data_IF_261854755547
#
_entry.id   IF_261854755547
#
_cell.length_a   1.000
_cell.length_b   1.000
_cell.length_c   1.000
_cell.angle_alpha   90.00
_cell.angle_beta   90.00
_cell.angle_gamma   90.00
#
_symmetry.space_group_name_H-M   'P 1'
#
loop_
_entity.id
_entity.type
_entity.pdbx_description
1 polymer ?
#
# COMPACT_ATOMS: atom_id res chain seq x y z
N UNK A 1 -8.55 -2.86 2.09
CA UNK A 1 -8.86 -1.96 2.92
C UNK A 1 -9.91 -1.85 3.76
N UNK A 2 -9.42 -2.41 5.39
CA UNK A 2 -11.18 -2.43 6.35
C UNK A 2 -11.28 -0.83 7.06
N UNK A 3 -12.86 0.30 5.93
CA UNK A 3 -12.39 1.01 6.39
C UNK A 3 -13.04 1.35 8.17
N UNK A 4 -12.40 2.58 8.73
CA UNK A 4 -12.66 3.04 9.94
C UNK A 4 -13.57 3.89 9.87
N UNK A 5 -14.49 3.69 10.86
CA UNK A 5 -15.93 3.72 10.80
C UNK A 5 -15.82 5.15 11.88
N UNK A 6 -16.79 6.57 11.74
CA UNK A 6 -16.63 7.77 12.77
C UNK A 6 -17.55 8.70 12.49
N UNK A 7 -17.67 9.39 13.19
CA UNK A 7 -18.67 10.58 12.96
C UNK A 7 -17.58 11.82 12.75
N UNK A 8 -18.50 13.16 11.95
CA UNK A 8 -17.97 14.16 11.52
C UNK A 8 -18.77 15.23 11.59
N UNK A 9 -18.68 16.17 11.89
CA UNK A 9 -19.19 17.84 11.70
C UNK A 9 -19.02 18.13 10.59
N UNK A 10 -17.99 18.01 9.37
CA UNK A 10 -17.76 18.53 8.00
C UNK A 10 -19.67 18.26 7.09
N UNK A 11 -19.42 18.72 6.03
CA UNK A 11 -20.50 18.64 5.17
C UNK A 11 -20.67 16.90 4.31
N UNK A 12 -21.36 16.78 3.94
CA UNK A 12 -20.88 15.08 2.65
C UNK A 12 -20.27 15.54 2.23
N UNK A 13 -19.32 14.98 1.48
CA UNK A 13 -18.27 14.50 0.91
C UNK A 13 -17.22 13.77 0.54
N UNK A 14 -16.13 13.81 0.14
CA UNK A 14 -14.92 13.14 0.02
C UNK A 14 -13.36 14.43 0.67
N UNK A 15 -13.06 13.79 1.52
CA UNK A 15 -11.58 14.79 1.44
C UNK A 15 -10.25 14.25 2.11
N UNK A 16 -9.53 14.21 0.80
CA UNK A 16 -8.42 13.69 0.98
C UNK A 16 -7.29 14.87 1.71
N UNK A 17 -6.54 13.77 2.22
CA UNK A 17 -5.21 14.53 3.69
C UNK A 17 -4.24 13.90 3.09
N UNK A 18 -2.66 14.18 3.86
CA UNK A 18 -1.48 13.86 4.04
C UNK A 18 -0.94 13.69 2.79
N UNK A 19 0.45 12.87 2.37
CA UNK A 19 0.47 12.62 1.15
C UNK A 19 1.46 11.16 1.32
N UNK A 20 1.78 10.72 0.02
CA UNK A 20 2.36 9.38 0.30
C UNK A 20 1.88 8.26 0.90
N UNK A 21 2.15 7.54 1.92
CA UNK A 21 1.76 6.47 2.21
C UNK A 21 0.97 6.51 3.48
N UNK A 22 0.59 8.22 4.02
CA UNK A 22 0.41 8.87 4.93
C UNK A 22 -1.05 9.42 4.68
N UNK A 23 -1.40 9.53 3.34
CA UNK A 23 -2.29 9.78 2.49
C UNK A 23 -3.52 9.02 2.99
N UNK A 24 -4.87 10.06 3.18
CA UNK A 24 -6.16 9.29 3.71
C UNK A 24 -7.13 9.91 2.56
N UNK A 25 -8.20 9.19 2.34
CA UNK A 25 -9.25 9.51 2.40
C UNK A 25 -10.59 9.34 3.09
N UNK A 26 -11.08 10.52 3.87
CA UNK A 26 -12.01 10.85 4.48
C UNK A 26 -13.50 11.31 3.72
N UNK A 27 -14.68 10.01 3.79
CA UNK A 27 -15.46 10.49 3.25
C UNK A 27 -16.44 10.21 4.40
N UNK A 28 -17.57 11.79 4.11
CA UNK A 28 -18.40 12.05 5.24
C UNK A 28 -19.33 11.30 4.11
N UNK A 29 -20.81 10.75 4.98
CA UNK A 29 -21.50 10.34 4.69
C UNK A 29 -23.11 11.74 4.85
N UNK A 30 -24.34 11.24 4.35
CA UNK A 30 -25.64 12.14 4.33
C UNK A 30 -25.71 12.11 6.37
N UNK A 31 -25.80 10.89 6.66
CA UNK A 31 -26.07 10.93 8.20
C UNK A 31 -25.04 11.46 8.87
N UNK A 32 -23.76 12.15 8.89
CA UNK A 32 -22.70 12.53 9.41
C UNK A 32 -21.39 11.40 9.93
N UNK A 33 -22.22 9.89 9.20
CA UNK A 33 -20.85 8.98 9.31
C UNK A 33 -19.97 9.38 8.70
N UNK A 34 -18.64 8.47 9.43
CA UNK A 34 -17.51 8.43 8.50
C UNK A 34 -16.90 7.56 7.86
N UNK A 35 -16.03 7.36 6.69
CA UNK A 35 -15.40 5.61 6.15
C UNK A 35 -13.83 7.07 6.44
N UNK A 36 -13.02 5.74 6.36
CA UNK A 36 -11.42 6.25 6.32
C UNK A 36 -10.82 5.57 5.87
N UNK A 37 -10.73 5.78 4.26
CA UNK A 37 -9.87 4.71 3.57
C UNK A 37 -8.13 5.04 3.64
N UNK A 38 -7.49 4.34 3.47
CA UNK A 38 -5.70 4.14 4.10
C UNK A 38 -5.93 3.57 2.37
N UNK A 39 -4.05 3.78 2.06
CA UNK A 39 -3.64 2.71 0.49
C UNK A 39 -3.25 1.46 0.93
N UNK A 40 -3.72 0.51 0.03
CA UNK A 40 -3.91 -0.83 0.38
C UNK A 40 -3.52 -1.53 -0.78
N UNK A 41 -3.05 -2.71 -1.05
CA UNK A 41 -2.59 -3.56 -2.40
C UNK A 41 -4.06 -4.20 -2.96
N UNK A 42 -4.22 -3.74 -4.24
CA UNK A 42 -5.26 -4.50 -4.46
C UNK A 42 -5.59 -5.55 -4.44
N UNK A 43 -4.35 -6.32 -5.15
CA UNK A 43 -4.04 -7.97 -5.24
C UNK A 43 -2.88 -8.80 -3.85
N UNK A 44 -4.19 -9.33 -2.69
CA UNK A 44 -2.79 -9.67 -2.12
C UNK A 44 -2.26 -10.39 -1.90
N UNK A 45 -2.94 -11.52 -2.12
CA UNK A 45 -1.82 -13.17 -2.80
C UNK A 45 -1.01 -12.66 -3.58
N UNK A 46 -0.71 -11.68 -4.74
CA UNK A 46 0.02 -11.08 -5.76
C UNK A 46 1.11 -10.79 -4.66
N UNK A 47 1.04 -9.72 -3.74
CA UNK A 47 1.42 -8.92 -2.95
C UNK A 47 2.80 -9.95 -1.93
N UNK A 48 1.47 -10.77 -0.80
CA UNK A 48 1.89 -11.61 -0.15
C UNK A 48 3.41 -12.82 -0.88
N UNK A 49 3.10 -12.72 -1.86
CA UNK A 49 4.17 -13.85 -2.92
C UNK A 49 5.37 -12.96 -3.39
N UNK A 50 5.12 -11.56 -3.98
CA UNK A 50 6.13 -10.98 -3.69
C UNK A 50 6.90 -10.28 -2.53
N UNK A 51 6.61 -10.27 -1.46
CA UNK A 51 7.14 -9.86 -0.52
C UNK A 51 8.10 -11.11 0.30
N UNK A 52 7.94 -12.55 0.57
CA UNK A 52 8.25 -13.28 0.65
C UNK A 52 9.34 -13.34 -0.75
N UNK A 53 9.76 -13.14 -1.62
CA UNK A 53 10.33 -13.91 -2.75
C UNK A 53 11.88 -12.24 -2.02
N UNK A 54 11.15 -11.30 -1.82
CA UNK A 54 12.11 -10.20 -1.52
C UNK A 54 12.34 -9.84 -0.24
N UNK A 55 12.38 -10.58 1.06
CA UNK A 55 13.00 -10.71 1.90
C UNK A 55 13.89 -11.57 2.18
N UNK A 56 15.04 -11.52 3.05
CA UNK A 56 16.44 -12.24 2.75
C UNK A 56 16.17 -13.24 3.74
N UNK A 57 15.41 -13.71 4.49
CA UNK A 57 15.12 -14.68 5.93
C UNK A 57 13.68 -15.44 4.80
N UNK A 58 12.99 -14.91 4.27
CA UNK A 58 11.67 -15.41 4.04
C UNK A 58 10.68 -15.08 4.91
N UNK A 59 10.70 -14.48 5.71
CA UNK A 59 9.62 -13.99 6.92
C UNK A 59 9.32 -12.32 6.48
N UNK A 60 8.39 -12.34 5.82
CA UNK A 60 7.80 -10.94 5.40
C UNK A 60 6.33 -11.39 6.06
N UNK A 61 5.50 -10.36 6.94
CA UNK A 61 4.49 -9.94 6.92
C UNK A 61 3.37 -8.51 6.34
N UNK A 62 2.06 -9.09 5.91
CA UNK A 62 1.77 -8.39 5.41
C UNK A 62 0.68 -8.32 6.27
N UNK A 63 0.10 -6.74 7.05
CA UNK A 63 -0.83 -6.64 7.91
C UNK A 63 -2.42 -6.04 7.67
N UNK A 64 -2.89 -5.82 8.26
CA UNK A 64 -4.23 -5.67 8.17
C UNK A 64 -4.50 -3.87 7.71
N UNK A 65 -3.40 -3.21 7.91
CA UNK A 65 -3.57 -1.87 8.14
C UNK A 65 -3.05 -1.27 6.22
N UNK A 66 -2.02 -2.59 5.71
CA UNK A 66 -2.01 -2.87 4.72
C UNK A 66 -0.39 -2.01 4.58
N UNK A 67 0.40 -2.31 5.50
CA UNK A 67 2.05 -2.12 5.53
C UNK A 67 2.28 -3.67 5.34
N UNK A 68 3.72 -3.70 4.91
CA UNK A 68 4.47 -5.10 4.69
C UNK A 68 5.83 -4.83 5.70
N UNK A 69 6.08 -5.98 6.85
CA UNK A 69 7.15 -5.93 7.73
C UNK A 69 7.70 -7.26 6.87
N UNK A 70 9.20 -6.65 6.06
CA UNK A 70 10.56 -7.58 5.95
C UNK A 70 11.50 -7.25 6.73
N UNK A 71 12.62 -8.13 5.91
CA UNK A 71 13.79 -8.39 6.31
C UNK A 71 14.66 -8.23 4.74
N UNK A 72 15.00 -6.81 4.75
CA UNK A 72 15.76 -6.28 3.29
C UNK A 72 17.10 -5.93 3.43
N UNK A 73 18.26 -6.19 2.99
CA UNK A 73 19.53 -5.71 3.20
C UNK A 73 19.88 -6.46 4.54
N UNK A 74 19.72 -7.07 5.44
CA UNK A 74 20.17 -7.57 6.72
C UNK A 74 19.43 -6.41 7.90
N UNK A 75 18.66 -6.02 7.15
CA UNK A 75 17.54 -4.58 8.25
C UNK A 75 16.37 -4.81 8.42
N UNK A 76 15.34 -4.91 9.21
CA UNK A 76 13.66 -5.15 9.29
C UNK A 76 13.44 -3.51 8.98
N UNK A 77 12.55 -3.64 7.70
CA UNK A 77 11.90 -2.53 7.42
C UNK A 77 10.45 -2.50 7.23
N UNK A 78 9.81 -1.67 7.22
CA UNK A 78 8.15 -1.30 6.83
C UNK A 78 7.94 -0.36 5.31
N UNK A 79 7.01 -1.20 4.88
CA UNK A 79 6.73 -0.84 3.08
C UNK A 79 5.38 -0.39 3.63
N UNK A 80 4.80 0.96 3.33
CA UNK A 80 3.23 0.97 2.90
C UNK A 80 3.54 1.72 1.54
N UNK A 81 2.04 1.30 1.40
CA UNK A 81 1.56 1.86 -0.16
C UNK A 81 1.15 3.00 -0.24
N UNK A 82 1.15 3.60 -1.17
CA UNK A 82 0.67 4.85 -1.69
C UNK A 82 -0.91 4.73 -2.67
N UNK A 83 -1.53 5.58 -2.51
CA UNK A 83 -2.70 5.83 -3.63
C UNK A 83 -2.74 5.93 -4.82
N UNK A 84 -1.18 6.19 -5.08
CA UNK A 84 -0.84 6.51 -6.65
C UNK A 84 -0.83 4.92 -7.04
N UNK A 85 -1.41 4.24 -8.57
CA UNK A 85 -1.36 3.26 -9.30
C UNK A 85 -1.12 3.77 -10.82
N UNK A 86 -0.08 3.56 -11.47
CA UNK A 86 0.40 3.97 -12.52
C UNK A 86 0.15 2.57 -13.48
N UNK A 87 -0.51 2.49 -14.62
CA UNK A 87 -0.31 1.36 -15.74
C UNK A 87 1.05 1.42 -16.17
N UNK A 88 1.24 0.53 -16.12
CA UNK A 88 3.05 -0.17 -16.92
C UNK A 88 3.02 -1.38 -17.68
N UNK A 89 3.39 -1.34 -19.16
CA UNK A 89 3.46 -2.03 -20.08
C UNK A 89 4.45 -3.62 -19.69
N UNK A 90 4.06 -4.05 -19.40
CA UNK A 90 4.33 -5.76 -18.74
C UNK A 90 4.58 -6.65 -20.13
N UNK A 91 5.54 -7.89 -19.88
CA UNK A 91 5.16 -8.74 -20.63
C UNK A 91 4.04 -9.82 -20.50
N UNK A 92 3.96 -10.53 -21.68
CA UNK A 92 3.03 -11.23 -21.66
C UNK A 92 2.48 -12.60 -20.39
N UNK A 93 3.39 -12.68 -19.76
CA UNK A 93 3.25 -13.50 -18.65
C UNK A 93 4.47 -13.08 -17.31
N UNK A 94 4.44 -11.63 -17.21
CA UNK A 94 5.19 -11.16 -16.10
C UNK A 94 4.45 -11.51 -14.69
N UNK A 95 5.38 -11.72 -13.52
CA UNK A 95 5.14 -12.18 -12.44
C UNK A 95 4.80 -10.80 -11.75
N UNK A 96 4.12 -10.56 -10.85
CA UNK A 96 4.15 -9.54 -9.55
C UNK A 96 5.43 -9.63 -9.31
N UNK A 97 6.01 -8.47 -8.51
CA UNK A 97 7.32 -8.55 -7.66
C UNK A 97 7.37 -7.22 -7.33
N UNK A 98 8.39 -6.56 -6.56
CA UNK A 98 8.83 -5.53 -5.77
C UNK A 98 10.56 -5.26 -6.29
N UNK A 99 9.96 -4.02 -6.92
CA UNK A 99 11.33 -3.42 -7.49
C UNK A 99 11.75 -1.97 -6.51
N UNK A 100 13.46 -1.81 -6.66
CA UNK A 100 13.80 -0.71 -6.03
C UNK A 100 14.38 0.11 -7.20
N UNK A 101 13.92 1.02 -7.52
CA UNK A 101 14.20 2.39 -8.47
C UNK A 101 14.78 3.39 -7.90
N UNK A 102 15.47 4.05 -8.00
CA UNK A 102 16.15 5.62 -7.84
C UNK A 102 16.10 5.31 -6.26
N UNK A 103 16.06 4.36 -5.00
CA UNK A 103 16.08 4.30 -4.30
C UNK A 103 14.58 4.46 -3.35
N UNK A 104 13.63 4.10 -3.66
CA UNK A 104 12.24 3.98 -3.75
C UNK A 104 11.78 2.54 -4.06
N UNK A 105 10.75 1.78 -3.12
CA UNK A 105 10.27 0.71 -3.59
C UNK A 105 8.79 0.88 -4.75
N UNK A 106 8.54 -0.49 -5.56
CA UNK A 106 7.26 -0.57 -6.53
C UNK A 106 6.94 -1.64 -6.03
N UNK A 107 5.61 -1.94 -5.86
CA UNK A 107 5.08 -2.88 -6.39
C UNK A 107 4.30 -2.64 -7.75
N UNK A 108 4.66 -3.99 -8.46
CA UNK A 108 4.43 -4.04 -9.80
C UNK A 108 3.51 -5.69 -9.99
N UNK A 109 2.23 -5.46 -9.94
CA UNK A 109 1.27 -6.48 -10.27
C UNK A 109 1.39 -7.05 -11.18
N UNK A 110 0.47 -8.32 -11.64
CA UNK A 110 0.65 -9.13 -13.02
C UNK A 110 -0.89 -8.54 -13.99
N UNK A 111 -1.28 -7.57 -13.64
CA UNK A 111 -1.45 -6.48 -14.50
C UNK A 111 -0.80 -5.33 -15.26
N UNK A 112 0.27 -5.47 -14.60
CA UNK A 112 0.80 -3.78 -14.80
C UNK A 112 0.32 -2.77 -14.28
N UNK A 113 0.04 -3.12 -13.09
CA UNK A 113 -0.43 -1.83 -11.94
C UNK A 113 0.64 -1.51 -11.25
N UNK A 114 1.49 -0.64 -11.21
CA UNK A 114 2.63 -0.32 -10.45
C UNK A 114 2.33 0.89 -9.25
N UNK A 115 2.46 0.70 -7.78
CA UNK A 115 2.32 1.51 -6.89
C UNK A 115 3.35 1.33 -6.27
N UNK A 116 3.77 2.95 -6.06
CA UNK A 116 4.80 3.08 -4.99
C UNK A 116 4.66 2.81 -3.58
N UNK A 117 6.09 2.14 -2.99
CA UNK A 117 6.06 1.76 -1.46
C UNK A 117 7.20 2.68 -0.89
N UNK A 118 7.00 3.96 -0.03
CA UNK A 118 7.61 4.24 1.30
C UNK A 118 7.95 3.27 1.79
N UNK A 119 9.20 3.82 2.48
CA UNK A 119 10.32 2.98 3.17
C UNK A 119 9.61 3.96 4.93
N UNK A 120 8.85 3.41 5.95
CA UNK A 120 8.53 4.21 6.88
C UNK A 120 9.91 3.24 8.28
N UNK A 121 10.66 3.35 8.61
CA UNK A 121 11.49 3.55 9.31
C UNK A 121 11.12 2.32 11.00
N UNK A 122 11.05 1.20 10.56
CA UNK A 122 10.68 0.69 11.97
C UNK A 122 11.52 1.27 12.95
N UNK A 123 11.00 1.69 14.27
CA UNK A 123 11.47 1.94 15.62
C UNK A 123 12.03 1.64 16.30
#
# INVERSE_FOLDING_TARGET
PSPLTGTSDKDPGAYASGSGSDEIIEIVNQDGTTQVLTPAFKDQEEIETAIKALSDDGDAKLNTDGSVELVYGGQQITLKPHFDVESVSIGINASAGISQEDGKFFFTDSSGNKQELSVVAGG
#
